data_IF_289078488152
#
_entry.id   IF_289078488152
#
_cell.length_a   1.000
_cell.length_b   1.000
_cell.length_c   1.000
_cell.angle_alpha   90.00
_cell.angle_beta   90.00
_cell.angle_gamma   90.00
#
_symmetry.space_group_name_H-M   'P 1'
#
loop_
_entity.id
_entity.type
_entity.pdbx_description
1 polymer ?
#
# COMPACT_ATOMS: atom_id res chain seq x y z
N UNK A 1 -5.50 -32.56 21.19
CA UNK A 1 -5.96 -31.61 21.95
C UNK A 1 -5.61 -29.72 21.59
N UNK A 2 -6.68 -29.05 21.44
CA UNK A 2 -6.11 -27.30 21.49
C UNK A 2 -5.99 -27.20 20.52
N UNK A 3 -6.39 -26.54 19.48
CA UNK A 3 -6.44 -25.40 18.50
C UNK A 3 -5.95 -24.10 19.36
N UNK A 4 -4.85 -23.79 18.13
CA UNK A 4 -4.42 -22.55 18.66
C UNK A 4 -4.29 -21.57 17.51
N UNK A 5 -5.26 -20.86 17.32
CA UNK A 5 -5.59 -19.31 16.28
C UNK A 5 -4.87 -18.36 16.75
N UNK A 6 -4.27 -18.00 15.97
CA UNK A 6 -3.38 -16.56 16.24
C UNK A 6 -3.63 -15.70 14.87
N UNK A 7 -4.99 -15.02 14.89
CA UNK A 7 -5.35 -14.30 14.48
C UNK A 7 -4.92 -12.92 14.85
N UNK A 8 -3.71 -12.25 14.91
CA UNK A 8 -3.65 -10.77 15.42
C UNK A 8 -4.11 -10.10 14.03
N UNK A 9 -5.34 -10.23 13.89
CA UNK A 9 -6.06 -8.88 13.05
C UNK A 9 -5.80 -7.57 13.62
N UNK A 10 -4.24 -6.61 13.17
CA UNK A 10 -4.40 -5.50 13.90
C UNK A 10 -5.47 -4.65 12.73
N UNK A 11 -6.62 -4.26 13.27
CA UNK A 11 -7.38 -3.57 12.98
C UNK A 11 -6.73 -2.08 12.65
N UNK A 12 -5.64 -1.27 12.25
CA UNK A 12 -5.63 -0.07 11.97
C UNK A 12 -6.84 0.44 11.62
N UNK A 13 -7.49 1.44 12.69
CA UNK A 13 -8.24 1.86 13.00
C UNK A 13 -7.62 3.28 11.51
N UNK A 14 -8.23 3.63 10.85
CA UNK A 14 -8.17 4.53 9.46
C UNK A 14 -8.66 5.93 10.37
N UNK A 15 -8.18 6.59 10.97
CA UNK A 15 -8.06 8.01 11.56
C UNK A 15 -8.00 8.97 10.58
N UNK A 16 -9.18 8.46 9.48
CA UNK A 16 -9.48 10.27 8.48
C UNK A 16 -8.93 11.30 9.38
N UNK A 17 -7.58 11.91 9.78
CA UNK A 17 -7.37 13.06 9.90
C UNK A 17 -7.36 14.01 8.95
N UNK A 18 -8.63 14.38 9.41
CA UNK A 18 -9.02 15.94 7.93
C UNK A 18 -8.29 16.94 8.71
N UNK A 19 -7.03 16.72 7.16
CA UNK A 19 -6.03 18.04 7.34
C UNK A 19 -6.37 18.21 5.62
N UNK A 20 -7.13 19.33 5.22
CA UNK A 20 -6.84 20.49 4.40
C UNK A 20 -8.00 21.31 4.71
N UNK A 21 -8.24 22.23 5.43
CA UNK A 21 -8.74 23.97 5.40
C UNK A 21 -8.18 24.23 3.73
N UNK A 22 -8.63 24.62 3.41
CA UNK A 22 -8.73 25.97 2.64
C UNK A 22 -7.29 26.68 1.75
N UNK A 23 -7.45 26.60 0.72
CA UNK A 23 -6.92 27.65 -0.26
C UNK A 23 -6.27 26.74 -1.58
N UNK A 24 -6.99 27.29 -3.06
CA UNK A 24 -6.33 27.63 -4.14
C UNK A 24 -6.62 26.52 -5.25
N UNK A 25 -8.42 27.45 -5.44
CA UNK A 25 -8.58 26.85 -6.82
C UNK A 25 -7.31 26.85 -7.66
N UNK A 26 -6.62 25.71 -8.69
CA UNK A 26 -6.06 25.77 -9.80
C UNK A 26 -6.60 24.65 -10.11
N UNK A 27 -7.43 24.86 -11.03
CA UNK A 27 -8.32 24.09 -12.06
C UNK A 27 -6.73 23.22 -12.87
N UNK A 28 -6.53 22.08 -12.48
CA UNK A 28 -5.88 21.40 -13.26
C UNK A 28 -6.68 20.78 -14.90
N UNK A 29 -6.50 21.08 -15.34
CA UNK A 29 -6.98 20.44 -16.77
C UNK A 29 -6.32 19.25 -17.21
N UNK A 30 -6.29 18.59 -16.68
CA UNK A 30 -6.08 16.74 -17.31
C UNK A 30 -5.08 16.77 -18.62
N UNK A 31 -3.60 17.42 -18.66
CA UNK A 31 -2.55 17.10 -19.55
C UNK A 31 -1.55 16.61 -19.33
N UNK A 32 -1.57 15.76 -18.20
CA UNK A 32 -0.51 14.74 -17.71
C UNK A 32 -1.02 13.86 -16.86
N UNK A 33 -2.14 13.61 -16.68
CA UNK A 33 -3.12 12.59 -15.76
C UNK A 33 -2.92 11.08 -15.58
N UNK A 34 -3.18 10.99 -17.74
CA UNK A 34 -3.15 9.34 -17.77
C UNK A 34 -1.76 8.89 -17.43
N UNK A 35 -0.43 9.57 -18.05
CA UNK A 35 1.21 8.82 -18.07
C UNK A 35 1.33 9.53 -15.98
N UNK A 36 0.96 10.32 -15.57
CA UNK A 36 1.18 9.86 -13.82
C UNK A 36 0.53 9.42 -13.39
N UNK A 37 -0.54 8.66 -13.49
CA UNK A 37 -1.49 7.36 -13.34
C UNK A 37 -0.97 6.22 -14.00
N UNK A 38 -0.13 5.97 -14.49
CA UNK A 38 0.35 5.21 -15.28
C UNK A 38 1.81 4.64 -14.68
N UNK A 39 2.97 5.88 -14.34
CA UNK A 39 4.07 5.72 -13.83
C UNK A 39 3.43 5.81 -12.17
N UNK A 40 2.55 5.88 -11.41
CA UNK A 40 2.58 5.27 -10.08
C UNK A 40 2.19 4.04 -10.03
N UNK A 41 1.00 4.03 -11.36
CA UNK A 41 0.66 1.94 -10.96
C UNK A 41 2.37 1.09 -11.15
N UNK A 42 3.05 1.66 -12.18
CA UNK A 42 4.02 0.96 -12.34
C UNK A 42 4.98 0.83 -11.43
N UNK A 43 5.45 1.96 -10.42
CA UNK A 43 6.47 2.62 -9.54
C UNK A 43 5.50 1.21 -8.19
N UNK A 44 3.96 1.40 -7.95
CA UNK A 44 3.21 0.14 -7.16
C UNK A 44 3.76 -1.55 -7.60
N UNK A 45 3.39 -1.41 -8.50
CA UNK A 45 3.84 -2.83 -9.60
C UNK A 45 5.40 -3.48 -9.08
N UNK A 46 6.47 -2.34 -9.38
CA UNK A 46 7.42 -3.04 -8.66
C UNK A 46 8.02 -3.07 -7.33
N UNK A 47 7.52 -2.58 -6.57
CA UNK A 47 7.48 -2.57 -5.24
C UNK A 47 6.90 -4.00 -4.97
N UNK A 48 5.90 -4.15 -4.99
CA UNK A 48 4.85 -5.33 -4.72
C UNK A 48 5.42 -6.16 -5.58
N UNK A 49 6.49 -6.67 -6.59
CA UNK A 49 6.82 -7.63 -6.87
C UNK A 49 7.82 -7.83 -6.22
N UNK A 50 8.83 -7.19 -5.39
CA UNK A 50 10.17 -7.05 -4.39
C UNK A 50 9.34 -7.88 -3.43
N UNK A 51 8.12 -7.03 -2.33
CA UNK A 51 7.27 -8.03 -1.41
C UNK A 51 7.07 -9.47 -2.29
N UNK A 52 6.62 -9.88 -3.18
CA UNK A 52 6.10 -11.06 -4.13
C UNK A 52 7.26 -12.17 -3.95
N UNK A 53 9.05 -11.16 -4.28
CA UNK A 53 9.77 -12.52 -4.11
C UNK A 53 10.69 -12.65 -2.95
N UNK A 54 9.69 -12.32 -1.81
CA UNK A 54 10.07 -12.14 -0.65
C UNK A 54 8.89 -13.21 0.15
N UNK A 55 8.32 -13.39 -0.68
CA UNK A 55 6.70 -14.36 -0.30
C UNK A 55 6.40 -13.28 0.76
N UNK A 56 6.22 -12.11 0.93
CA UNK A 56 5.31 -11.19 1.75
C UNK A 56 4.17 -10.38 0.91
N UNK A 57 4.14 -10.56 -0.26
CA UNK A 57 3.10 -9.51 -0.92
C UNK A 57 1.52 -9.33 0.21
N UNK A 58 1.22 -8.73 0.18
CA UNK A 58 -0.10 -8.45 0.70
C UNK A 58 -0.95 -8.39 -0.75
N UNK A 59 -2.13 -9.43 -0.64
CA UNK A 59 -3.40 -9.96 -1.63
C UNK A 59 -4.06 -8.48 -2.22
N UNK A 60 -4.03 -7.18 -1.14
CA UNK A 60 -5.25 -6.67 -1.05
C UNK A 60 -3.95 -5.26 -2.17
N UNK A 61 -2.78 -5.14 -2.39
CA UNK A 61 -2.25 -4.15 -2.77
C UNK A 61 -2.47 -4.32 -4.25
N UNK A 62 -2.78 -5.65 -4.51
CA UNK A 62 -2.74 -5.87 -5.92
C UNK A 62 -4.24 -5.36 -6.32
N UNK A 63 -5.26 -5.28 -5.60
CA UNK A 63 -6.50 -5.25 -5.77
C UNK A 63 -6.84 -3.25 -5.65
N UNK A 64 -5.82 -3.01 -5.23
CA UNK A 64 -5.46 -1.42 -5.01
C UNK A 64 -4.76 -0.87 -6.15
N UNK A 65 -4.05 -1.32 -6.68
CA UNK A 65 -3.61 -0.92 -8.27
C UNK A 65 -4.85 -0.98 -9.11
N UNK A 66 -5.28 -2.17 -8.92
CA UNK A 66 -6.43 -2.11 -10.01
C UNK A 66 -7.57 -1.24 -9.93
N UNK A 67 -7.85 -0.95 -8.39
CA UNK A 67 -8.71 0.31 -8.11
C UNK A 67 -8.33 1.62 -8.81
N UNK A 68 -7.23 1.64 -8.48
CA UNK A 68 -6.42 3.03 -8.74
C UNK A 68 -6.24 2.90 -10.47
N UNK A 69 -6.33 2.14 -10.96
CA UNK A 69 -6.26 2.35 -12.92
C UNK A 69 -7.74 2.64 -13.23
N UNK A 70 -8.94 1.64 -12.32
CA UNK A 70 -10.05 2.13 -12.99
C UNK A 70 -10.47 3.32 -12.79
N UNK A 71 -10.15 3.91 -11.40
CA UNK A 71 -10.39 5.52 -10.83
C UNK A 71 -10.12 6.65 -11.69
N UNK A 72 -8.70 6.34 -12.48
CA UNK A 72 -8.16 7.23 -13.60
C UNK A 72 -8.06 8.59 -12.82
N UNK A 73 -7.14 9.23 -13.00
CA UNK A 73 -7.19 10.95 -12.79
C UNK A 73 -6.36 10.93 -11.39
N UNK A 74 -6.42 12.55 -10.48
CA UNK A 74 -5.56 12.12 -9.57
C UNK A 74 -5.81 10.78 -8.59
N UNK A 75 -7.07 10.72 -8.75
CA UNK A 75 -7.35 9.73 -7.60
C UNK A 75 -6.63 8.17 -7.94
N UNK A 76 -6.58 7.70 -9.59
CA UNK A 76 -5.30 6.58 -9.65
C UNK A 76 -3.71 7.14 -9.14
N UNK A 77 -3.24 8.10 -8.26
CA UNK A 77 -2.24 8.42 -8.53
C UNK A 77 -2.55 8.19 -6.85
N UNK A 78 -3.12 9.22 -6.37
CA UNK A 78 -3.10 8.49 -4.70
C UNK A 78 -3.13 7.02 -4.62
N UNK A 79 -4.22 6.25 -5.39
CA UNK A 79 -4.38 5.05 -4.70
C UNK A 79 -3.04 4.25 -4.62
N UNK A 80 -2.07 4.40 -6.43
CA UNK A 80 -1.56 3.50 -6.85
C UNK A 80 0.09 4.02 -5.67
N UNK A 81 0.23 5.75 -5.09
CA UNK A 81 0.82 5.63 -4.33
C UNK A 81 0.77 4.60 -2.75
N UNK A 82 -0.43 4.92 -2.73
CA UNK A 82 -0.60 3.90 -1.22
C UNK A 82 -0.64 2.75 -1.49
N UNK A 83 -0.47 1.95 -2.84
CA UNK A 83 -0.48 0.68 -2.50
C UNK A 83 0.84 0.70 -2.69
N UNK A 84 2.19 1.44 -3.73
CA UNK A 84 3.21 1.31 -3.16
C UNK A 84 3.72 1.79 -2.07
N UNK A 85 3.42 2.35 -0.84
CA UNK A 85 3.77 2.39 0.47
C UNK A 85 3.56 0.90 1.19
N UNK A 86 2.00 0.68 0.92
CA UNK A 86 1.63 -0.92 1.30
C UNK A 86 3.10 -2.27 0.83
N UNK A 87 3.05 -2.15 -0.53
CA UNK A 87 4.58 -3.42 -0.69
C UNK A 87 5.43 -2.73 -0.19
N UNK A 88 5.74 -1.38 0.00
CA UNK A 88 7.47 -1.19 1.05
C UNK A 88 6.90 -1.62 2.23
N UNK A 89 6.18 -1.45 2.94
CA UNK A 89 5.79 -1.69 4.28
C UNK A 89 5.78 -3.27 4.46
N UNK A 90 5.05 -4.02 3.64
CA UNK A 90 5.23 -5.44 3.55
C UNK A 90 6.61 -6.19 3.20
N UNK A 91 7.63 -5.62 2.64
CA UNK A 91 9.00 -5.88 2.73
C UNK A 91 9.64 -5.41 3.53
N UNK A 92 9.41 -4.32 4.66
CA UNK A 92 9.75 -4.02 5.66
C UNK A 92 9.75 -5.52 6.62
N UNK A 93 8.12 -5.57 7.10
CA UNK A 93 7.80 -6.48 7.51
C UNK A 93 8.51 -7.56 7.61
N UNK A 94 8.79 -8.18 6.11
CA UNK A 94 9.52 -9.53 5.62
C UNK A 94 10.81 -9.80 5.92
N UNK A 95 11.53 -8.31 6.10
CA UNK A 95 12.46 -8.27 6.93
C UNK A 95 12.85 -8.36 8.21
N UNK A 96 12.02 -7.90 8.94
CA UNK A 96 11.58 -7.61 10.58
C UNK A 96 11.63 -9.26 11.17
N UNK A 97 10.77 -9.66 10.77
CA UNK A 97 10.59 -11.22 10.78
C UNK A 97 11.82 -11.98 10.72
N UNK A 98 12.47 -12.13 9.51
CA UNK A 98 13.52 -12.17 9.58
C UNK A 98 14.95 -12.24 10.68
N UNK A 99 14.73 -10.96 10.77
CA UNK A 99 15.43 -10.60 11.76
C UNK A 99 15.26 -10.77 12.93
N UNK A 100 13.48 -11.07 13.30
CA UNK A 100 13.05 -11.39 14.96
C UNK A 100 13.96 -12.62 16.20
N UNK A 101 14.57 -13.19 15.31
CA UNK A 101 15.37 -14.28 16.16
C UNK A 101 14.55 -14.65 17.63
N UNK A 102 14.85 -15.98 18.08
CA UNK A 102 14.17 -16.89 19.10
C UNK A 102 13.88 -16.14 20.19
N UNK A 103 12.64 -15.24 20.16
CA UNK A 103 12.11 -14.81 21.41
C UNK A 103 12.24 -16.34 22.51
N UNK A 104 13.15 -15.82 23.28
CA UNK A 104 12.94 -17.43 24.52
C UNK A 104 12.71 -16.62 25.81
N UNK A 105 10.81 -16.13 26.20
CA UNK A 105 10.95 -16.14 27.01
C UNK A 105 10.03 -17.84 27.48
N UNK A 106 11.25 -18.37 28.47
CA UNK A 106 10.75 -18.99 29.09
C UNK A 106 10.19 -18.48 30.55
#
# INVERSE_FOLDING_TARGET
MKKLLLTTLTVFAITSANAADFLGASHNWNSGSVDACKAAVAAADAENKKAKKMDVEWRDTGKMMKAATKAGGAKCVALANAAKKQAADAQQQGRDQANAGPNNHF
#
